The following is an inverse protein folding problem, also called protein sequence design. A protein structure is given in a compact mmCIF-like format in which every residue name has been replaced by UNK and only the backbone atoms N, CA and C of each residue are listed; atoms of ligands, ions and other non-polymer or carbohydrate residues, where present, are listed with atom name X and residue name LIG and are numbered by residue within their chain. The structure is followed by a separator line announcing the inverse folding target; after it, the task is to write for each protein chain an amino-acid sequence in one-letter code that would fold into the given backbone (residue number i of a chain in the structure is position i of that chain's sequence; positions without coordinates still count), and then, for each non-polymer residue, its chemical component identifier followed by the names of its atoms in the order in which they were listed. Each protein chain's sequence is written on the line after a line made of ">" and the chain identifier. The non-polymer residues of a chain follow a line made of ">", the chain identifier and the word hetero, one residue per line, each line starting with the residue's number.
data_IF_639509149625
#
_entry.id   IF_639509149625
#
_cell.length_a   1.000
_cell.length_b   1.000
_cell.length_c   1.000
_cell.angle_alpha   90.00
_cell.angle_beta   90.00
_cell.angle_gamma   90.00
#
_symmetry.space_group_name_H-M   'P 1'
#
loop_
_entity.id
_entity.type
_entity.pdbx_description
1 polymer ?
#
# COMPACT_ATOMS: atom_id res chain seq x y z
N UNK A 1 4.24 -7.41 -9.62
CA UNK A 1 2.99 -7.21 -10.62
C UNK A 1 2.44 -6.12 -10.32
N UNK A 2 1.42 -5.69 -11.42
CA UNK A 2 0.32 -4.35 -11.82
C UNK A 2 -0.64 -5.45 -11.63
N UNK A 3 -1.79 -4.53 -10.63
CA UNK A 3 -2.87 -4.71 -10.83
C UNK A 3 -4.24 -3.80 -10.94
N UNK A 4 -4.76 -3.82 -12.17
CA UNK A 4 -5.93 -2.61 -12.29
C UNK A 4 -7.02 -3.63 -11.80
N UNK A 5 -7.48 -3.47 -10.84
CA UNK A 5 -8.99 -3.61 -10.30
C UNK A 5 -9.99 -3.95 -11.17
N UNK A 6 -10.34 -4.88 -11.42
CA UNK A 6 -12.06 -5.07 -12.38
C UNK A 6 -13.04 -4.31 -11.77
N UNK A 7 -14.45 -4.41 -11.97
CA UNK A 7 -15.31 -3.63 -12.10
C UNK A 7 -15.84 -4.99 -10.41
N UNK A 8 -16.38 -3.97 -9.35
CA UNK A 8 -16.47 -5.11 -8.27
C UNK A 8 -17.80 -6.00 -8.82
N UNK A 9 -17.95 -7.02 -8.36
CA UNK A 9 -18.80 -7.83 -8.72
C UNK A 9 -20.18 -7.14 -7.62
N UNK A 10 -19.90 -6.78 -6.58
CA UNK A 10 -20.54 -6.42 -5.28
C UNK A 10 -19.92 -4.71 -5.09
N UNK A 11 -20.79 -3.79 -5.36
CA UNK A 11 -20.73 -2.57 -4.98
C UNK A 11 -20.77 -2.37 -3.41
N UNK A 12 -19.66 -1.69 -2.73
CA UNK A 12 -19.84 -1.31 -1.03
C UNK A 12 -20.65 0.77 -1.67
N UNK A 13 -21.98 0.03 -1.89
CA UNK A 13 -22.91 1.23 -1.86
C UNK A 13 -22.79 2.52 -0.63
N UNK A 14 -22.46 1.55 0.73
CA UNK A 14 -22.85 2.69 1.58
C UNK A 14 -20.93 3.30 1.24
N UNK A 15 -20.00 2.97 1.18
CA UNK A 15 -19.42 3.64 1.34
C UNK A 15 -18.70 4.52 -0.10
N UNK A 16 -19.40 3.94 -1.16
CA UNK A 16 -19.90 4.81 -2.52
C UNK A 16 -20.69 6.84 -1.76
N UNK A 17 -21.23 6.24 -1.20
CA UNK A 17 -22.44 7.05 -0.89
C UNK A 17 -21.49 8.18 0.18
N UNK A 18 -21.16 7.66 1.14
CA UNK A 18 -20.49 7.97 2.17
C UNK A 18 -19.30 8.66 1.74
N UNK A 19 -18.28 7.91 0.92
CA UNK A 19 -17.34 9.34 0.32
C UNK A 19 -17.44 9.89 -1.13
N UNK A 20 -18.68 9.86 -1.72
CA UNK A 20 -19.06 10.42 -2.76
C UNK A 20 -17.84 9.66 -4.06
N UNK A 21 -17.85 8.47 -4.07
CA UNK A 21 -16.79 7.27 -5.00
C UNK A 21 -17.12 6.93 -5.82
N UNK A 22 -16.61 7.06 -7.21
CA UNK A 22 -17.07 6.33 -8.18
C UNK A 22 -16.78 4.75 -8.03
N UNK A 23 -17.06 4.03 -8.96
CA UNK A 23 -17.34 2.26 -8.61
C UNK A 23 -15.66 1.66 -8.25
N UNK A 24 -15.19 2.59 -9.40
CA UNK A 24 -13.40 1.78 -9.77
C UNK A 24 -12.56 2.33 -8.26
N UNK A 25 -13.05 3.31 -8.18
CA UNK A 25 -12.23 4.24 -6.66
C UNK A 25 -12.88 3.16 -5.73
N UNK A 26 -14.38 2.95 -5.22
CA UNK A 26 -14.57 1.57 -4.19
C UNK A 26 -13.90 0.20 -4.37
N UNK A 27 -13.59 -0.18 -5.49
CA UNK A 27 -12.82 -1.26 -5.83
C UNK A 27 -11.42 -1.24 -5.67
N UNK A 28 -10.67 -0.09 -5.63
CA UNK A 28 -9.21 -0.03 -5.08
C UNK A 28 -9.36 -0.21 -3.79
N UNK A 29 -10.11 -0.17 -3.31
CA UNK A 29 -10.40 0.15 -1.41
C UNK A 29 -10.73 -1.20 -1.06
N UNK A 30 -11.94 -2.08 -1.63
CA UNK A 30 -11.56 -3.15 -2.06
C UNK A 30 -10.61 -4.50 -1.89
N UNK A 31 -9.80 -4.04 -3.28
CA UNK A 31 -8.45 -4.56 -3.15
C UNK A 31 -7.48 -4.20 -2.16
N UNK A 32 -7.13 -3.36 -1.55
CA UNK A 32 -6.76 -2.97 -0.84
C UNK A 32 -6.57 -3.97 0.61
N UNK A 33 -8.05 -3.45 0.85
CA UNK A 33 -8.53 -4.34 2.30
C UNK A 33 -8.19 -5.69 1.89
N UNK A 34 -8.51 -6.36 1.15
CA UNK A 34 -8.00 -8.21 0.48
C UNK A 34 -6.97 -8.35 1.00
N UNK A 35 -5.59 -7.18 0.56
CA UNK A 35 -4.33 -7.59 0.65
C UNK A 35 -3.87 -7.44 1.49
N UNK A 36 -4.04 -6.76 2.22
CA UNK A 36 -3.95 -6.84 4.16
C UNK A 36 -4.99 -7.85 4.45
N UNK A 37 -6.10 -8.12 4.54
CA UNK A 37 -6.65 -9.79 4.84
C UNK A 37 -5.72 -10.75 4.38
N UNK A 38 -5.31 -10.87 3.54
CA UNK A 38 -4.61 -12.20 3.29
C UNK A 38 -2.99 -12.28 3.48
N UNK A 39 -2.53 -10.73 4.17
CA UNK A 39 -1.31 -10.39 4.59
C UNK A 39 -1.32 -10.81 6.26
N UNK A 40 0.28 -10.91 6.38
CA UNK A 40 0.27 -10.63 7.85
C UNK A 40 1.04 -9.18 7.91
N UNK A 41 1.62 -9.18 7.29
CA UNK A 41 1.99 -7.33 7.31
C UNK A 41 2.16 -6.84 5.70
N UNK A 42 1.08 -5.81 5.44
CA UNK A 42 1.34 -5.32 4.39
C UNK A 42 1.45 -3.83 4.21
N UNK A 43 2.85 -3.18 3.52
CA UNK A 43 2.98 -1.65 3.31
C UNK A 43 2.60 -1.14 2.36
N UNK A 44 1.75 -0.04 2.60
CA UNK A 44 0.97 0.36 1.40
C UNK A 44 1.86 1.66 1.29
N UNK A 45 2.39 2.14 0.42
CA UNK A 45 3.05 3.57 -0.58
C UNK A 45 1.96 3.93 -1.54
N UNK A 46 1.50 5.52 -1.00
CA UNK A 46 1.34 6.47 -2.18
C UNK A 46 1.93 7.67 -2.50
N UNK A 47 2.10 8.01 -3.60
CA UNK A 47 2.90 9.32 -3.75
C UNK A 47 2.65 10.51 -3.16
N UNK A 48 1.56 11.01 -2.36
CA UNK A 48 1.33 11.87 -1.96
C UNK A 48 0.69 12.08 -0.49
N UNK A 49 0.92 13.22 0.48
CA UNK A 49 0.02 13.14 1.35
C UNK A 49 -0.96 13.05 1.38
N UNK A 50 -2.12 13.71 0.59
CA UNK A 50 -3.31 13.66 0.76
C UNK A 50 -3.69 12.35 0.04
N UNK A 51 -3.55 11.55 -0.80
CA UNK A 51 -3.86 10.49 -1.21
C UNK A 51 -3.73 9.18 0.12
N UNK A 52 -2.79 9.49 0.88
CA UNK A 52 -2.46 8.85 1.89
C UNK A 52 -3.55 8.75 3.26
N UNK A 53 -3.40 10.54 3.45
CA UNK A 53 -4.57 10.17 4.42
C UNK A 53 -6.55 10.63 4.06
N UNK A 54 -6.78 10.64 2.60
CA UNK A 54 -7.62 10.17 1.99
C UNK A 54 -8.07 8.08 1.52
N UNK A 55 -7.06 7.33 1.76
CA UNK A 55 -6.97 6.10 1.52
C UNK A 55 -7.08 5.89 3.01
N UNK A 56 -6.31 6.15 4.13
CA UNK A 56 -6.62 6.08 5.56
C UNK A 56 -7.83 6.21 6.46
N UNK A 57 -8.25 7.35 5.68
CA UNK A 57 -9.60 7.76 6.70
C UNK A 57 -10.51 6.79 5.62
N UNK A 58 -10.74 6.40 4.39
CA UNK A 58 -11.97 5.59 4.37
C UNK A 58 -11.20 3.75 4.06
N UNK A 59 -10.45 3.86 4.58
CA UNK A 59 -10.00 2.11 4.89
C UNK A 59 -10.40 2.27 6.45
N UNK A 60 -10.30 3.27 7.02
CA UNK A 60 -10.38 3.12 8.57
C UNK A 60 -11.65 3.02 8.87
N UNK A 61 -12.71 3.39 8.02
CA UNK A 61 -14.28 3.67 7.85
C UNK A 61 -14.72 1.92 7.68
N UNK A 62 -14.29 1.42 6.83
CA UNK A 62 -14.08 0.34 5.83
C UNK A 62 -13.95 -1.02 7.07
N UNK A 63 -12.99 -0.84 7.10
CA UNK A 63 -12.44 -1.77 9.11
C UNK A 63 -13.53 -1.35 10.10
N UNK A 64 -14.05 -0.73 10.23
CA UNK A 64 -15.36 -0.75 10.63
C UNK A 64 -16.47 -1.38 10.73
N UNK A 65 -16.65 -1.57 9.78
CA UNK A 65 -17.77 -1.94 9.08
C UNK A 65 -17.67 -4.14 9.07
N UNK A 66 -16.78 -3.68 7.94
CA UNK A 66 -16.33 -5.22 7.60
C UNK A 66 -14.55 -5.23 7.81
N UNK A 67 -14.28 -5.62 9.65
CA UNK A 67 -12.58 -5.98 10.04
C UNK A 67 -11.97 -6.93 9.09
N UNK A 68 -10.93 -6.45 8.33
CA UNK A 68 -9.50 -6.94 7.53
C UNK A 68 -7.91 -6.99 8.10
N UNK A 69 -8.16 -6.75 9.48
CA UNK A 69 -7.23 -6.73 10.26
C UNK A 69 -6.67 -5.61 11.13
N UNK A 70 -7.17 -4.08 10.43
CA UNK A 70 -6.47 -2.97 11.02
C UNK A 70 -5.30 -2.27 10.33
N UNK A 71 -5.60 -1.01 9.86
CA UNK A 71 -4.87 -0.33 9.40
C UNK A 71 -4.52 1.10 9.96
N UNK A 72 -3.00 1.71 9.71
CA UNK A 72 -2.28 2.90 10.57
C UNK A 72 -2.37 3.63 9.18
N UNK A 73 -2.06 4.81 9.73
CA UNK A 73 -1.36 6.48 8.83
C UNK A 73 0.09 6.59 9.12
N UNK A 74 0.90 6.90 8.06
CA UNK A 74 2.17 6.98 8.76
C UNK A 74 2.40 8.16 7.49
N UNK A 75 2.81 9.41 8.26
CA UNK A 75 3.41 10.73 7.08
C UNK A 75 4.32 11.56 8.11
N UNK A 76 5.04 12.06 7.44
CA UNK A 76 5.97 13.52 8.37
C UNK A 76 5.09 14.47 9.61
N UNK A 77 4.18 14.84 8.98
CA UNK A 77 2.91 15.58 9.99
C UNK A 77 2.43 14.77 10.85
N UNK A 78 2.33 13.63 11.04
CA UNK A 78 1.71 13.01 12.43
C UNK A 78 2.65 12.78 13.11
N UNK A 79 1.87 12.82 14.96
CA UNK A 79 2.87 13.45 16.30
C UNK A 79 3.64 12.37 16.22
N UNK A 80 5.04 12.20 16.55
CA UNK A 80 6.13 11.83 16.77
C UNK A 80 5.34 10.19 17.37
N UNK A 81 5.23 10.58 18.83
CA UNK A 81 4.08 9.82 19.59
C UNK A 81 3.38 8.46 18.57
N UNK A 82 2.47 9.08 18.05
CA UNK A 82 1.62 8.74 17.30
C UNK A 82 1.97 7.88 16.41
N UNK A 83 3.01 8.15 15.12
CA UNK A 83 4.21 7.52 14.21
C UNK A 83 4.52 5.96 14.90
N UNK A 84 5.41 6.40 16.30
CA UNK A 84 5.68 5.54 17.03
C UNK A 84 4.67 4.49 17.43
N UNK A 85 3.81 5.04 18.03
CA UNK A 85 2.74 3.66 17.95
C UNK A 85 2.38 2.88 16.95
N UNK A 86 1.74 3.46 15.52
CA UNK A 86 1.27 2.80 14.54
C UNK A 86 2.48 2.00 13.95
N UNK A 87 3.97 2.28 14.20
CA UNK A 87 4.85 1.19 13.81
C UNK A 87 4.82 0.25 14.47
N UNK A 88 4.81 0.52 15.89
CA UNK A 88 5.07 -1.03 16.98
C UNK A 88 3.70 -1.61 16.63
N UNK A 89 2.32 -0.83 16.74
CA UNK A 89 1.09 -1.94 16.25
C UNK A 89 1.31 -2.54 15.21
N UNK A 90 1.84 -1.65 13.56
CA UNK A 90 2.33 -2.83 12.62
C UNK A 90 3.66 -3.89 13.41
N UNK A 91 4.46 -3.41 13.56
CA UNK A 91 5.60 -4.50 13.67
C UNK A 91 5.04 -5.76 14.97
N UNK A 92 4.00 -5.27 15.73
CA UNK A 92 3.57 -6.57 16.58
C UNK A 92 2.24 -7.08 15.86
N UNK A 93 1.91 -6.52 14.67
CA UNK A 93 0.60 -7.35 13.87
C UNK A 93 -0.86 -6.96 14.59
N UNK A 94 -0.51 -6.07 15.74
CA UNK A 94 -1.77 -5.18 16.22
C UNK A 94 -2.69 -4.77 14.69
N UNK A 95 -2.15 -4.35 13.94
CA UNK A 95 -2.43 -3.80 12.00
C UNK A 95 -2.21 -4.86 11.66
N UNK A 96 -2.12 -5.19 10.80
CA UNK A 96 -1.88 -5.57 9.34
C UNK A 96 -1.58 -4.40 8.22
N UNK A 97 -2.23 -3.49 8.28
CA UNK A 97 -1.63 -2.98 6.89
C UNK A 97 -1.37 -1.08 7.78
N UNK A 98 -0.30 -0.89 7.18
CA UNK A 98 -0.14 0.37 7.37
C UNK A 98 0.33 1.04 6.10
N UNK A 99 -0.25 2.60 5.78
CA UNK A 99 -0.13 3.24 4.71
C UNK A 99 0.95 4.56 5.09
N UNK A 100 2.11 4.76 3.64
CA UNK A 100 2.68 5.68 3.58
C UNK A 100 3.30 6.70 2.86
N UNK A 101 3.68 7.83 2.75
CA UNK A 101 4.93 8.26 1.99
C UNK A 101 5.83 7.92 1.81
N UNK A 102 7.06 8.23 1.17
CA UNK A 102 8.54 8.33 1.11
C UNK A 102 9.09 8.52 2.56
N UNK A 103 8.15 8.73 3.43
CA UNK A 103 8.27 8.37 4.95
C UNK A 103 9.07 7.30 5.56
N UNK A 104 8.34 5.96 4.75
CA UNK A 104 9.12 4.98 4.96
C UNK A 104 9.77 4.01 4.01
N UNK A 105 10.42 4.62 3.10
CA UNK A 105 11.44 4.83 2.47
C UNK A 105 12.81 3.99 2.83
N UNK A 106 13.01 4.79 3.84
CA UNK A 106 14.27 4.49 4.05
C UNK A 106 14.46 4.15 6.09
N UNK A 107 15.18 3.19 6.61
CA UNK A 107 15.95 3.14 7.40
C UNK A 107 15.09 2.93 8.93
N UNK A 108 13.53 2.66 8.84
CA UNK A 108 12.75 1.89 9.98
C UNK A 108 12.92 0.76 10.88
N UNK A 109 13.45 0.64 11.83
CA UNK A 109 12.41 -0.87 12.46
C UNK A 109 10.79 -1.24 12.16
N UNK A 110 10.65 -1.50 11.71
CA UNK A 110 8.76 -2.01 11.68
C UNK A 110 8.82 -3.60 11.16
N UNK A 111 9.46 -4.05 11.59
CA UNK A 111 9.25 -5.65 11.61
C UNK A 111 9.57 -6.51 10.19
N UNK A 112 9.16 -7.43 9.95
CA UNK A 112 9.83 -7.99 9.08
C UNK A 112 8.27 -7.85 8.26
N UNK A 113 8.19 -6.99 7.01
CA UNK A 113 7.01 -6.73 6.15
C UNK A 113 6.76 -8.22 4.91
N UNK A 114 5.99 -8.46 4.82
CA UNK A 114 5.50 -9.70 3.70
C UNK A 114 5.54 -9.60 2.67
N UNK A 115 4.54 -7.97 2.56
CA UNK A 115 3.77 -7.36 1.23
C UNK A 115 4.10 -5.95 1.26
N UNK A 116 4.41 -5.58 -0.12
CA UNK A 116 4.47 -4.19 -0.33
C UNK A 116 3.31 -3.93 -1.48
N UNK A 117 2.41 -2.85 -1.26
CA UNK A 117 1.10 -2.22 -2.57
C UNK A 117 1.76 -1.21 -2.32
N UNK A 118 2.28 -0.77 -4.00
CA UNK A 118 1.92 0.40 -4.06
C UNK A 118 1.21 1.38 -4.99
N UNK A 119 -0.02 2.11 -4.39
CA UNK A 119 -1.03 3.04 -5.19
C UNK A 119 -0.27 3.79 -6.25
N UNK A 120 -0.99 3.75 -7.10
CA UNK A 120 -0.54 4.42 -8.30
C UNK A 120 1.08 4.02 -8.89
N UNK A 121 1.53 4.38 -9.82
CA UNK A 121 2.87 4.56 -10.49
C UNK A 121 3.61 5.15 -9.53
N UNK A 122 4.81 4.48 -9.27
CA UNK A 122 6.33 4.90 -8.47
C UNK A 122 6.64 6.48 -9.16
N UNK A 123 6.63 5.99 -10.47
CA UNK A 123 6.57 7.14 -11.27
C UNK A 123 8.43 6.71 -11.95
N UNK A 124 9.35 6.48 -10.29
CA UNK A 124 10.55 6.20 -10.59
C UNK A 124 10.79 4.61 -10.66
N UNK A 125 11.79 4.18 -11.29
CA UNK A 125 12.12 2.49 -11.02
C UNK A 125 12.81 2.68 -9.69
N UNK A 126 13.62 3.82 -9.11
CA UNK A 126 14.10 3.18 -7.82
C UNK A 126 13.52 3.34 -6.59
N UNK A 127 12.11 4.22 -6.48
CA UNK A 127 11.22 4.33 -5.57
C UNK A 127 11.23 2.78 -5.69
N UNK A 128 10.56 2.28 -6.75
CA UNK A 128 9.63 1.17 -6.43
C UNK A 128 10.66 -0.29 -5.90
N UNK A 129 11.88 0.09 -6.35
CA UNK A 129 13.54 -0.93 -5.96
C UNK A 129 13.28 -0.80 -4.45
N UNK A 130 13.73 0.48 -3.83
CA UNK A 130 13.73 0.64 -2.24
C UNK A 130 11.99 0.49 -1.68
N UNK A 131 11.34 0.65 -2.31
CA UNK A 131 10.10 0.55 -1.43
C UNK A 131 9.80 -1.37 -1.29
N UNK A 132 10.13 -1.79 -2.37
CA UNK A 132 9.93 -2.97 -2.29
C UNK A 132 11.03 -4.31 -1.60
N UNK A 133 11.85 -3.09 -1.54
CA UNK A 133 13.05 -4.09 -0.97
C UNK A 133 12.98 -4.17 0.61
N UNK A 134 11.66 -3.05 0.98
CA UNK A 134 11.25 -2.92 2.50
C UNK A 134 10.71 -4.64 2.81
N UNK A 135 10.32 -5.54 1.89
CA UNK A 135 9.82 -6.97 1.53
C UNK A 135 10.65 -7.49 1.69
N UNK A 136 11.11 -8.86 2.53
CA UNK A 136 12.08 -9.48 2.26
C UNK A 136 13.49 -9.50 2.98
N UNK A 137 13.22 -8.47 4.39
CA UNK A 137 14.01 -9.14 5.49
C UNK A 137 14.44 -10.27 6.00
N UNK A 138 14.07 -11.04 5.83
CA UNK A 138 14.08 -12.88 6.01
C UNK A 138 15.11 -12.74 5.23
N UNK A 139 16.40 -13.77 5.44
CA UNK A 139 17.26 -13.77 4.21
C UNK A 139 17.10 -14.67 3.45
N UNK A 140 16.50 -15.28 3.33
CA UNK A 140 15.89 -16.22 2.09
C UNK A 140 14.34 -15.93 1.48
N UNK A 141 13.31 -14.86 1.58
CA UNK A 141 12.32 -14.87 1.41
C UNK A 141 12.70 -13.78 0.17
N UNK A 142 11.51 -14.33 -1.01
CA UNK A 142 11.47 -13.37 -3.03
C UNK A 142 10.90 -12.50 -2.17
N UNK A 143 10.79 -10.52 -2.09
CA UNK A 143 9.97 -9.59 -2.23
C UNK A 143 9.05 -10.12 -2.88
N UNK A 144 7.70 -9.30 -2.32
CA UNK A 144 6.15 -8.83 -2.74
C UNK A 144 6.14 -7.97 -3.27
N UNK A 145 6.29 -7.25 -4.00
CA UNK A 145 5.89 -5.95 -4.83
C UNK A 145 4.24 -6.13 -5.64
N UNK A 146 3.21 -5.53 -5.39
CA UNK A 146 2.71 -4.96 -6.21
C UNK A 146 2.18 -3.50 -6.22
N UNK A 147 1.70 -3.68 -7.77
CA UNK A 147 1.36 -1.89 -7.66
C UNK A 147 -0.20 -1.94 -8.52
N UNK A 148 -0.92 -1.37 -7.60
CA UNK A 148 -2.36 -0.86 -7.66
C UNK A 148 -2.49 0.58 -8.42
N UNK A 149 -2.56 -0.02 -9.35
CA UNK A 149 -2.76 1.26 -10.66
C UNK A 149 -4.48 2.04 -10.47
N UNK A 150 -4.27 3.01 -10.35
CA UNK A 150 -5.84 3.87 -10.38
C UNK A 150 -6.58 4.50 -12.00
N UNK A 151 -6.00 4.18 -13.11
CA UNK A 151 -6.57 4.44 -14.14
C UNK A 151 -5.58 4.06 -15.66
N UNK A 152 -5.90 3.84 -16.50
CA UNK A 152 -5.07 3.64 -17.99
C UNK A 152 -3.54 3.86 -18.07
N UNK A 153 -3.54 5.61 -18.18
CA UNK A 153 -2.48 5.81 -18.14
C UNK A 153 -1.39 5.58 -17.07
N UNK A 154 -1.92 5.22 -16.12
CA UNK A 154 -1.29 4.80 -14.63
C UNK A 154 -0.78 3.93 -15.06
N UNK A 155 -1.67 2.92 -15.29
CA UNK A 155 -1.51 1.34 -15.66
C UNK A 155 0.12 1.16 -16.51
N UNK A 156 -0.17 1.87 -17.57
CA UNK A 156 0.95 1.57 -18.59
C UNK A 156 2.28 2.25 -17.92
N UNK A 157 2.26 3.32 -17.58
CA UNK A 157 3.26 4.07 -16.83
C UNK A 157 4.26 2.97 -15.21
N UNK A 158 3.27 2.52 -14.89
CA UNK A 158 3.17 1.13 -13.84
C UNK A 158 3.76 0.55 -14.42
N UNK A 159 3.54 -0.40 -15.38
CA UNK A 159 3.88 -1.32 -15.88
C UNK A 159 5.16 -1.31 -16.90
N UNK A 160 5.61 0.06 -16.81
CA UNK A 160 7.39 0.58 -17.74
C UNK A 160 8.15 0.69 -16.39
N UNK A 161 7.70 1.32 -15.62
CA UNK A 161 8.43 1.01 -14.25
C UNK A 161 8.75 0.21 -13.72
N UNK A 162 7.88 -0.59 -13.81
CA UNK A 162 7.89 -1.89 -12.98
C UNK A 162 8.70 -3.11 -13.68
N UNK A 163 8.73 -2.97 -15.07
CA UNK A 163 9.61 -3.32 -16.07
C UNK A 163 10.75 -3.21 -16.12
N UNK A 164 11.78 -1.58 -15.80
CA UNK A 164 12.69 -1.03 -16.21
C UNK A 164 13.43 -1.35 -14.26
N UNK A 165 12.74 -1.41 -13.34
CA UNK A 165 13.25 -2.26 -11.80
C UNK A 165 13.31 -3.30 -11.93
N UNK A 166 12.90 -4.61 -12.60
CA UNK A 166 13.28 -5.49 -12.64
C UNK A 166 14.93 -5.60 -12.86
N UNK A 167 14.39 -5.07 -14.93
CA UNK A 167 15.98 -4.73 -15.16
C UNK A 167 17.04 -4.45 -14.63
N UNK A 168 16.97 -3.12 -13.63
CA UNK A 168 18.01 -2.77 -13.05
C UNK A 168 18.40 -3.75 -11.74
N UNK A 169 16.82 -4.31 -10.87
CA UNK A 169 17.54 -5.13 -9.96
C UNK A 169 18.41 -6.31 -10.35
N UNK A 170 18.34 -6.71 -11.58
CA UNK A 170 19.11 -7.79 -12.34
C UNK A 170 20.63 -7.11 -12.30
N UNK A 171 21.36 -5.92 -12.74
CA UNK A 171 22.14 -5.38 -12.59
C UNK A 171 22.84 -5.25 -11.33
N UNK A 172 22.38 -5.28 -10.79
CA UNK A 172 23.22 -4.18 -9.12
C UNK A 172 23.24 -5.95 -8.37
N UNK A 173 23.18 -6.96 -8.98
CA UNK A 173 23.43 -8.47 -7.84
C UNK A 173 24.52 -9.08 -9.27
#
# INVERSE_FOLDING_TARGET
>A
HVLFPKELKHKDEKLMETFGLDAQSAARLEVIAEEIKSGTSTLIFANTRQIVEALGSRLTYMEKEKPFGGIGVHHSSIEKSERIRMESDFKNGEIKGLIATSSLELGIDIGSIKKVLQYGSPRQALRLIQRVGRSGHSTYGKPIGKILSTGIMDTIEATAVAMNSMDHAIETY
#
